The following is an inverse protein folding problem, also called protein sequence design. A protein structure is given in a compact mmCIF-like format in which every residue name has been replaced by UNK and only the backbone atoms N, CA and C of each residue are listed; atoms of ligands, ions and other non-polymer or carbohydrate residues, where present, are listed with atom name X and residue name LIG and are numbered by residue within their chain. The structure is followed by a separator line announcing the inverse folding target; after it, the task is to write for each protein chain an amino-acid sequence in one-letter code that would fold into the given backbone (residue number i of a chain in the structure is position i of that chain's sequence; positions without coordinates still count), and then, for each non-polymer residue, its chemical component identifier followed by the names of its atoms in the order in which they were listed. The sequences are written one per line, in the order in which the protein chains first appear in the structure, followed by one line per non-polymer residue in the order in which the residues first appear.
data_IF_160443789537
#
_entry.id   IF_160443789537
#
_cell.length_a   1.000
_cell.length_b   1.000
_cell.length_c   1.000
_cell.angle_alpha   90.00
_cell.angle_beta   90.00
_cell.angle_gamma   90.00
#
_symmetry.space_group_name_H-M   'P 1'
#
loop_
_entity.id
_entity.type
_entity.pdbx_description
1 polymer ?
#
# COMPACT_ATOMS: atom_id res chain seq x y z
N UNK A 1 60.05 -13.48 -17.58
CA UNK A 1 59.25 -14.17 -17.67
C UNK A 1 57.57 -13.37 -17.25
N UNK A 2 56.62 -12.65 -17.88
CA UNK A 2 55.66 -11.95 -17.07
C UNK A 2 54.52 -13.36 -17.31
N UNK A 3 54.10 -13.57 -15.79
CA UNK A 3 53.31 -14.53 -15.11
C UNK A 3 51.85 -13.67 -15.85
N UNK A 4 51.26 -15.30 -16.45
CA UNK A 4 49.38 -15.09 -17.06
C UNK A 4 48.90 -14.35 -15.76
N UNK A 5 47.57 -13.44 -15.79
CA UNK A 5 46.86 -13.42 -15.15
C UNK A 5 46.03 -14.27 -14.89
N UNK A 6 45.26 -14.53 -13.39
CA UNK A 6 44.28 -15.47 -13.30
C UNK A 6 43.33 -15.30 -14.07
N UNK A 7 42.52 -16.55 -14.47
CA UNK A 7 41.49 -16.45 -15.58
C UNK A 7 40.04 -16.13 -14.23
N UNK A 8 39.41 -15.34 -15.02
CA UNK A 8 38.14 -14.99 -14.67
C UNK A 8 37.37 -15.94 -13.60
N UNK A 9 36.32 -15.79 -12.58
CA UNK A 9 35.74 -16.76 -11.99
C UNK A 9 34.33 -17.05 -13.29
N UNK A 10 34.29 -18.66 -13.44
CA UNK A 10 33.07 -18.70 -13.69
C UNK A 10 31.81 -18.07 -13.36
N UNK A 11 30.98 -17.76 -14.26
CA UNK A 11 29.60 -17.26 -13.82
C UNK A 11 28.88 -17.85 -13.36
N UNK A 12 28.20 -16.91 -11.77
CA UNK A 12 27.59 -17.82 -11.05
C UNK A 12 26.09 -18.28 -12.03
N UNK A 13 25.88 -19.50 -12.19
CA UNK A 13 25.09 -19.54 -12.74
C UNK A 13 24.13 -18.86 -12.07
N UNK A 14 22.66 -18.21 -12.23
CA UNK A 14 21.63 -17.35 -11.74
C UNK A 14 20.68 -18.49 -11.60
N UNK A 15 19.18 -18.64 -10.73
CA UNK A 15 18.60 -19.31 -10.36
C UNK A 15 17.70 -19.40 -12.03
N UNK A 16 17.66 -18.37 -12.71
CA UNK A 16 16.86 -18.82 -14.02
C UNK A 16 17.69 -19.28 -14.98
N UNK A 17 18.87 -19.57 -15.02
CA UNK A 17 19.66 -20.54 -15.70
C UNK A 17 19.51 -22.19 -15.35
N UNK A 18 19.03 -22.32 -14.65
CA UNK A 18 19.48 -23.97 -13.77
C UNK A 18 17.99 -24.07 -13.26
N UNK A 19 16.84 -22.92 -13.01
CA UNK A 19 15.67 -23.44 -13.07
C UNK A 19 14.50 -22.89 -14.29
N UNK A 20 13.45 -23.76 -14.38
CA UNK A 20 12.54 -23.16 -15.13
C UNK A 20 12.06 -22.00 -14.60
N UNK A 21 11.03 -21.38 -15.58
CA UNK A 21 10.84 -19.87 -14.78
C UNK A 21 9.61 -20.01 -14.07
N UNK A 22 8.54 -21.15 -14.17
CA UNK A 22 7.92 -20.81 -13.31
C UNK A 22 7.83 -21.62 -12.07
N UNK A 23 9.02 -22.46 -11.77
CA UNK A 23 9.42 -22.66 -10.67
C UNK A 23 10.31 -21.68 -10.01
N UNK A 24 10.72 -20.95 -10.86
CA UNK A 24 11.45 -19.33 -10.13
C UNK A 24 10.32 -18.46 -9.62
N UNK A 25 9.61 -18.16 -9.99
CA UNK A 25 8.09 -18.19 -9.65
C UNK A 25 7.68 -18.00 -8.60
N UNK A 26 7.45 -19.37 -8.34
CA UNK A 26 6.87 -20.09 -7.12
C UNK A 26 7.85 -19.72 -6.22
N UNK A 27 9.30 -19.49 -6.28
CA UNK A 27 9.77 -19.55 -4.99
C UNK A 27 9.60 -18.41 -4.45
N UNK A 28 9.86 -17.50 -5.83
CA UNK A 28 9.70 -15.96 -5.28
C UNK A 28 8.58 -15.96 -4.84
N UNK A 29 7.24 -15.81 -5.10
CA UNK A 29 5.75 -15.52 -4.64
C UNK A 29 5.70 -16.31 -3.01
N UNK A 30 6.56 -17.10 -2.93
CA UNK A 30 6.69 -17.77 -1.38
C UNK A 30 7.48 -17.05 -0.39
N UNK A 31 8.19 -15.72 -0.97
CA UNK A 31 8.52 -14.91 0.00
C UNK A 31 7.83 -13.79 0.37
N UNK A 32 7.93 -14.08 1.98
CA UNK A 32 6.49 -12.97 2.72
C UNK A 32 7.06 -11.70 2.91
N UNK A 33 8.13 -11.22 3.02
CA UNK A 33 8.79 -10.00 2.86
C UNK A 33 9.01 -9.42 1.34
N UNK A 34 8.36 -7.80 0.99
CA UNK A 34 8.61 -7.22 0.45
C UNK A 34 9.96 -6.37 -0.29
N UNK A 35 10.83 -6.54 1.18
CA UNK A 35 12.22 -6.40 0.70
C UNK A 35 12.84 -7.66 0.45
N UNK A 36 12.66 -8.83 0.58
CA UNK A 36 13.47 -10.20 -0.18
C UNK A 36 13.11 -10.09 -1.48
N UNK A 37 11.67 -9.57 -2.25
CA UNK A 37 11.35 -9.64 -3.31
C UNK A 37 12.32 -8.36 -3.93
N UNK A 38 12.47 -7.15 -3.49
CA UNK A 38 13.24 -5.53 -3.83
C UNK A 38 14.74 -6.09 -3.93
N UNK A 39 15.36 -7.29 -2.97
CA UNK A 39 16.74 -7.70 -3.43
C UNK A 39 16.58 -8.73 -4.79
N UNK A 40 15.94 -9.42 -4.74
CA UNK A 40 15.69 -10.19 -5.57
C UNK A 40 15.58 -9.99 -6.85
N UNK A 41 14.84 -8.28 -7.15
CA UNK A 41 14.85 -7.43 -8.03
C UNK A 41 16.07 -7.11 -8.17
N UNK A 42 16.74 -6.36 -7.28
CA UNK A 42 18.12 -5.56 -7.41
C UNK A 42 19.15 -6.42 -8.36
N UNK A 43 19.06 -7.90 -7.88
CA UNK A 43 20.03 -9.13 -8.30
C UNK A 43 20.69 -9.09 -9.70
N UNK A 44 18.92 -9.24 -10.55
CA UNK A 44 19.36 -9.29 -11.91
C UNK A 44 17.99 -8.56 -12.82
N UNK A 45 18.40 -8.35 -14.08
CA UNK A 45 17.29 -7.42 -14.75
C UNK A 45 16.18 -8.96 -15.44
N UNK A 46 16.72 -9.91 -15.38
CA UNK A 46 15.60 -10.61 -15.64
C UNK A 46 14.13 -11.28 -13.92
N UNK A 47 14.93 -11.33 -12.85
CA UNK A 47 14.16 -11.52 -11.97
C UNK A 47 13.58 -9.94 -11.79
N UNK A 48 13.79 -8.81 -12.00
CA UNK A 48 13.33 -7.63 -11.78
C UNK A 48 11.89 -7.73 -12.58
N UNK A 49 12.23 -8.13 -13.92
CA UNK A 49 10.96 -7.74 -15.09
C UNK A 49 9.93 -8.79 -14.15
N UNK A 50 10.27 -10.00 -13.98
CA UNK A 50 9.28 -11.30 -13.54
C UNK A 50 8.69 -11.03 -12.26
N UNK A 51 9.39 -10.22 -11.12
CA UNK A 51 8.94 -9.62 -9.87
C UNK A 51 7.91 -8.11 -10.22
N UNK A 52 8.09 -7.04 -10.76
CA UNK A 52 7.54 -6.46 -11.35
C UNK A 52 6.53 -6.56 -12.17
N UNK A 53 6.36 -8.07 -12.84
CA UNK A 53 4.87 -8.32 -13.86
C UNK A 53 3.52 -8.15 -13.11
N UNK A 54 2.28 -8.01 -13.97
CA UNK A 54 1.31 -7.80 -13.65
C UNK A 54 1.09 -9.07 -13.00
N UNK A 55 0.99 -10.17 -13.63
CA UNK A 55 1.05 -11.45 -13.28
C UNK A 55 1.39 -12.38 -11.67
N UNK A 56 2.77 -11.47 -11.63
CA UNK A 56 3.39 -11.77 -10.22
C UNK A 56 2.87 -11.15 -9.03
N UNK A 57 2.52 -9.88 -9.53
CA UNK A 57 1.84 -9.17 -8.11
C UNK A 57 1.07 -9.77 -8.22
N UNK A 58 -0.23 -10.30 -8.95
CA UNK A 58 -1.52 -10.81 -8.36
C UNK A 58 -1.19 -12.05 -7.56
N UNK A 59 -0.56 -13.10 -8.51
CA UNK A 59 -0.28 -14.20 -7.49
C UNK A 59 0.34 -14.02 -5.92
N UNK A 60 1.52 -12.87 -5.92
CA UNK A 60 1.74 -12.26 -4.73
C UNK A 60 0.54 -12.00 -3.40
N UNK A 61 -0.11 -10.61 -4.43
CA UNK A 61 -1.17 -10.47 -3.75
C UNK A 61 -2.56 -11.51 -3.18
N UNK A 62 -2.61 -12.67 -3.95
CA UNK A 62 -3.97 -13.91 -4.08
C UNK A 62 -3.08 -14.58 -2.63
N UNK A 63 -1.66 -15.11 -2.92
CA UNK A 63 -1.03 -15.95 -1.53
C UNK A 63 -0.98 -15.04 -0.29
N UNK A 64 -0.58 -14.38 -0.51
CA UNK A 64 -0.51 -13.11 0.84
C UNK A 64 -1.57 -12.07 0.98
N UNK A 65 -2.01 -12.42 2.59
CA UNK A 65 -3.42 -11.36 3.03
C UNK A 65 -2.40 -10.13 2.82
N UNK A 66 -3.08 -8.81 2.23
CA UNK A 66 -3.04 -7.95 2.69
C UNK A 66 -2.84 -7.17 3.86
N UNK A 67 -1.74 -7.26 4.88
CA UNK A 67 -1.80 -7.43 6.35
C UNK A 67 -2.77 -6.28 6.95
N UNK A 68 -3.48 -6.38 8.26
CA UNK A 68 -4.40 -5.60 8.41
C UNK A 68 -3.62 -4.87 9.21
N UNK A 69 -3.51 -3.73 8.86
CA UNK A 69 -3.03 -2.59 9.86
C UNK A 69 -3.67 -2.12 10.90
N UNK A 70 -5.53 -1.93 10.78
CA UNK A 70 -5.92 -1.64 11.59
C UNK A 70 -7.31 -1.49 11.06
N UNK A 71 -8.55 -0.35 12.14
CA UNK A 71 -9.77 -0.07 11.53
C UNK A 71 -9.72 1.10 11.62
N UNK A 72 -10.68 2.01 10.34
CA UNK A 72 -11.10 3.29 10.59
C UNK A 72 -12.46 3.56 11.34
N UNK A 73 -12.70 3.90 12.31
CA UNK A 73 -13.68 3.88 13.05
C UNK A 73 -14.45 5.61 12.49
N UNK A 74 -15.42 5.61 12.18
CA UNK A 74 -16.17 6.79 11.37
C UNK A 74 -17.17 7.14 12.57
N UNK A 75 -17.18 8.50 13.09
CA UNK A 75 -17.97 8.88 13.94
C UNK A 75 -18.22 9.92 12.86
N UNK A 76 -19.75 10.66 13.34
CA UNK A 76 -20.42 12.10 13.11
C UNK A 76 -20.66 11.58 11.50
N UNK A 77 -21.17 10.55 11.27
CA UNK A 77 -21.58 10.26 9.74
C UNK A 77 -20.37 10.11 8.64
N UNK A 78 -19.47 9.76 9.61
CA UNK A 78 -18.72 10.32 7.96
C UNK A 78 -17.82 11.13 8.37
N UNK A 79 -17.85 12.41 9.11
CA UNK A 79 -17.15 13.75 9.06
C UNK A 79 -15.73 13.44 9.56
N UNK A 80 -15.44 12.59 10.65
CA UNK A 80 -14.68 12.12 11.66
C UNK A 80 -14.27 10.76 11.48
N UNK A 81 -13.07 10.66 11.62
CA UNK A 81 -12.39 8.83 11.91
C UNK A 81 -11.30 8.99 12.95
N UNK A 82 -11.58 8.11 13.15
CA UNK A 82 -10.21 7.57 14.17
C UNK A 82 -9.44 5.97 13.87
N UNK A 83 -8.53 6.04 13.56
CA UNK A 83 -7.70 5.15 13.51
C UNK A 83 -7.31 4.18 14.55
N UNK A 84 -7.89 3.32 14.38
CA UNK A 84 -7.56 1.83 15.30
C UNK A 84 -6.78 0.78 14.79
N UNK A 85 -5.58 0.68 15.61
CA UNK A 85 -4.33 0.22 14.82
C UNK A 85 -4.40 -1.49 15.15
N UNK A 86 -3.82 -2.25 14.85
CA UNK A 86 -3.82 -3.92 15.37
C UNK A 86 -2.61 -3.75 16.36
N UNK A 87 -3.54 -4.52 17.54
CA UNK A 87 -2.51 -4.48 18.11
C UNK A 87 -1.72 -5.80 19.25
N UNK A 88 -0.80 -5.91 19.77
CA UNK A 88 -0.48 -7.47 19.98
C UNK A 88 -1.52 -8.23 20.04
N UNK A 89 -1.43 -9.55 19.89
CA UNK A 89 -0.09 -10.42 19.34
C UNK A 89 -0.35 -10.63 17.61
N UNK A 90 -0.89 -9.40 16.89
CA UNK A 90 -1.21 -9.10 16.07
C UNK A 90 0.40 -9.08 14.71
N UNK A 91 0.90 -9.95 13.89
CA UNK A 91 2.06 -9.55 13.00
C UNK A 91 2.12 -8.07 12.82
N UNK A 92 1.08 -7.52 11.96
CA UNK A 92 1.30 -6.26 11.97
C UNK A 92 1.49 -5.29 12.95
N UNK A 93 1.42 -5.54 14.12
CA UNK A 93 1.25 -4.51 15.47
C UNK A 93 2.64 -3.36 15.33
N UNK A 94 3.19 -3.58 15.18
CA UNK A 94 4.30 -2.55 15.01
C UNK A 94 4.27 -1.36 13.98
N UNK A 95 3.42 -1.86 12.58
CA UNK A 95 3.47 -1.17 11.67
C UNK A 95 2.50 -0.59 11.80
N UNK A 96 1.22 -1.10 12.32
CA UNK A 96 -0.02 -0.55 12.81
C UNK A 96 0.21 0.94 13.67
N UNK A 97 0.76 0.38 14.74
CA UNK A 97 1.52 1.91 15.74
C UNK A 97 2.21 2.63 15.16
N UNK A 98 3.19 2.65 14.03
CA UNK A 98 3.64 3.60 13.39
C UNK A 98 2.52 4.35 12.57
N UNK A 99 1.43 3.76 12.06
CA UNK A 99 0.71 4.22 11.09
C UNK A 99 -0.05 4.92 12.23
N UNK A 100 -0.31 4.45 13.16
CA UNK A 100 -1.33 5.07 14.27
C UNK A 100 -0.82 6.83 14.59
N UNK A 101 0.46 6.51 14.90
CA UNK A 101 0.94 7.57 15.11
C UNK A 101 0.59 8.78 14.38
N UNK A 102 1.05 8.55 12.87
CA UNK A 102 0.91 9.52 11.42
C UNK A 102 -0.40 9.86 11.47
N UNK A 103 -1.72 9.11 12.00
CA UNK A 103 -2.87 9.49 12.22
C UNK A 103 -3.08 10.32 12.98
N UNK A 104 -2.70 10.26 14.80
CA UNK A 104 -3.21 11.13 15.24
C UNK A 104 -2.08 12.60 16.20
N UNK A 105 -1.24 12.74 15.02
CA UNK A 105 -0.33 13.73 15.24
C UNK A 105 -1.19 14.93 14.37
N UNK A 106 -2.45 14.66 14.41
CA UNK A 106 -3.48 15.70 13.83
C UNK A 106 -4.52 16.14 14.17
N UNK A 107 -4.68 15.30 16.06
CA UNK A 107 -5.71 15.16 17.12
C UNK A 107 -5.99 16.49 17.12
N UNK A 108 -5.52 17.53 17.04
CA UNK A 108 -6.13 18.79 17.51
C UNK A 108 -6.74 19.10 16.15
N UNK A 109 -7.78 19.30 16.33
CA UNK A 109 -8.87 19.88 15.61
C UNK A 109 -9.58 19.18 13.95
N UNK A 110 -11.02 18.60 13.97
CA UNK A 110 -11.97 18.59 13.64
C UNK A 110 -11.85 18.49 11.90
N UNK A 111 -10.37 17.42 11.38
CA UNK A 111 -10.29 17.96 9.62
C UNK A 111 -9.26 16.55 9.51
N UNK A 112 -9.62 15.02 9.42
CA UNK A 112 -9.21 14.28 9.39
C UNK A 112 -9.02 13.98 7.66
N UNK A 113 -9.73 14.91 6.94
CA UNK A 113 -9.17 15.16 5.44
C UNK A 113 -8.81 16.60 5.12
N UNK A 114 -8.29 17.34 5.94
CA UNK A 114 -7.92 18.82 5.62
C UNK A 114 -7.01 19.03 4.25
N UNK A 115 -6.02 17.58 3.58
CA UNK A 115 -5.52 18.02 2.97
C UNK A 115 -5.98 17.90 1.78
N UNK A 116 -7.45 17.71 1.68
CA UNK A 116 -8.14 17.41 0.26
C UNK A 116 -8.42 18.96 0.01
N UNK A 117 -8.99 18.87 -1.14
CA UNK A 117 -9.42 20.39 -2.05
C UNK A 117 -10.77 20.68 -1.31
N UNK A 118 -11.15 22.12 -1.06
CA UNK A 118 -12.26 22.32 -0.54
C UNK A 118 -12.21 22.92 1.11
N UNK A 119 -13.47 23.07 1.85
CA UNK A 119 -13.33 23.73 3.01
C UNK A 119 -13.26 22.29 4.07
N UNK A 120 -12.61 22.59 4.68
CA UNK A 120 -12.74 21.33 6.24
C UNK A 120 -13.83 20.92 6.32
N UNK A 121 -14.58 19.67 6.85
CA UNK A 121 -15.92 18.86 7.21
C UNK A 121 -16.60 19.18 5.70
N UNK A 122 -16.45 19.13 5.05
CA UNK A 122 -17.68 19.36 3.60
C UNK A 122 -17.21 17.40 3.24
N UNK A 123 -15.90 16.92 3.55
CA UNK A 123 -15.73 15.55 3.07
C UNK A 123 -15.93 14.81 3.97
N UNK A 124 -16.73 13.52 3.53
CA UNK A 124 -17.45 12.31 4.32
C UNK A 124 -16.69 11.10 3.79
N UNK A 125 -15.97 10.74 4.38
CA UNK A 125 -15.57 9.71 4.32
C UNK A 125 -16.86 7.88 3.87
N UNK A 126 -16.83 7.13 2.90
CA UNK A 126 -18.08 6.23 2.25
C UNK A 126 -17.76 5.18 2.64
N UNK A 127 -16.32 4.74 1.90
CA UNK A 127 -16.16 3.52 1.92
C UNK A 127 -14.71 3.14 2.26
N UNK A 128 -14.03 2.12 2.57
CA UNK A 128 -12.16 2.12 2.94
C UNK A 128 -11.77 0.58 2.09
N UNK A 129 -11.20 0.89 0.63
CA UNK A 129 -11.16 -0.61 -0.07
C UNK A 129 -9.60 -0.74 -0.20
N UNK A 130 -8.74 -1.63 0.03
CA UNK A 130 -7.57 -1.90 -0.02
C UNK A 130 -6.51 -0.92 0.22
N UNK A 131 -6.57 0.00 1.05
CA UNK A 131 -5.88 1.18 1.92
C UNK A 131 -6.46 2.33 1.04
N UNK A 132 -6.83 2.41 0.44
CA UNK A 132 -7.78 3.69 -0.39
C UNK A 132 -9.26 4.07 0.25
N UNK A 133 -9.38 5.42 0.53
CA UNK A 133 -11.14 5.62 1.32
C UNK A 133 -11.49 6.48 -0.19
N UNK A 134 -12.48 6.01 -0.05
CA UNK A 134 -13.75 7.10 -0.99
C UNK A 134 -14.19 8.00 -0.08
N UNK A 135 -14.52 9.43 -0.58
CA UNK A 135 -14.76 10.24 0.58
C UNK A 135 -15.97 10.97 -1.00
N UNK A 136 -16.77 12.04 -0.09
CA UNK A 136 -17.85 12.84 -0.55
C UNK A 136 -18.26 13.64 -0.25
N UNK A 137 -18.61 15.19 -1.23
CA UNK A 137 -19.25 16.30 -0.08
C UNK A 137 -20.93 15.85 0.26
N UNK A 138 -21.53 16.76 0.92
CA UNK A 138 -22.47 16.99 1.23
C UNK A 138 -23.07 16.94 -0.22
N UNK A 139 -24.70 16.26 -0.29
CA UNK A 139 -25.39 16.96 -1.72
C UNK A 139 -25.77 18.36 -1.06
N UNK A 140 -25.82 19.23 -1.92
CA UNK A 140 -26.01 20.58 -1.64
C UNK A 140 -27.56 20.52 -2.28
N UNK A 141 -28.84 21.27 -1.76
CA UNK A 141 -29.64 21.63 -2.10
C UNK A 141 -29.81 22.83 -3.03
N UNK A 142 -29.86 23.05 -3.96
CA UNK A 142 -29.46 24.35 -4.50
C UNK A 142 -31.00 25.27 -4.78
N UNK A 143 -30.96 26.38 -4.31
CA UNK A 143 -32.54 27.37 -4.33
C UNK A 143 -33.10 26.66 -5.12
N UNK A 144 -33.57 26.41 -6.09
CA UNK A 144 -34.07 25.87 -7.19
C UNK A 144 -34.67 24.38 -6.92
N UNK A 145 -34.52 23.83 -6.20
CA UNK A 145 -35.12 22.72 -5.55
C UNK A 145 -34.07 21.49 -6.09
N UNK A 146 -32.84 21.69 -6.96
CA UNK A 146 -32.26 20.84 -7.65
C UNK A 146 -31.32 20.12 -6.65
N UNK A 147 -31.22 18.74 -6.74
CA UNK A 147 -29.60 18.10 -6.19
C UNK A 147 -29.17 18.22 -6.99
N UNK A 148 -27.87 19.08 -6.18
CA UNK A 148 -26.39 18.84 -6.69
C UNK A 148 -25.55 17.40 -6.85
N UNK A 149 -25.12 17.30 -7.66
CA UNK A 149 -23.97 15.65 -7.34
C UNK A 149 -23.09 16.29 -6.57
N UNK A 150 -22.58 15.38 -5.57
CA UNK A 150 -21.90 15.75 -4.82
C UNK A 150 -20.64 15.13 -5.89
N UNK A 151 -19.45 15.88 -5.34
CA UNK A 151 -17.96 15.51 -5.47
C UNK A 151 -17.45 14.60 -4.71
N UNK A 152 -16.74 13.67 -5.24
CA UNK A 152 -16.23 12.19 -4.89
C UNK A 152 -14.52 12.22 -5.29
N UNK A 153 -13.86 11.88 -4.56
CA UNK A 153 -12.34 11.85 -4.41
C UNK A 153 -11.97 10.46 -3.70
N UNK A 154 -10.82 9.26 -4.25
CA UNK A 154 -10.17 8.29 -3.96
C UNK A 154 -8.95 9.38 -3.03
N UNK A 155 -8.73 8.88 -1.74
CA UNK A 155 -7.54 9.11 -1.46
C UNK A 155 -6.94 8.35 -0.48
N UNK A 156 -5.40 7.89 -0.50
CA UNK A 156 -4.80 7.05 0.67
C UNK A 156 -4.84 7.95 2.10
N UNK A 157 -5.52 7.52 3.12
CA UNK A 157 -5.81 8.64 3.80
C UNK A 157 -4.32 8.90 4.90
N UNK A 158 -3.03 7.85 4.66
CA UNK A 158 -2.13 7.96 5.24
C UNK A 158 -1.16 8.49 4.03
N UNK A 159 -1.47 9.25 3.58
CA UNK A 159 -0.38 10.09 1.96
C UNK A 159 -1.00 11.60 2.42
N UNK A 160 -1.02 12.24 3.28
CA UNK A 160 -1.18 13.63 3.62
C UNK A 160 -0.36 14.65 2.92
N UNK A 161 -0.09 14.54 1.92
CA UNK A 161 0.67 15.91 1.36
C UNK A 161 0.21 16.41 0.55
#
# INVERSE_FOLDING_TARGET
MASLPPPPPPPRPLLLTVLPQELVVEILIRLDDLADLARAASACRALRRLITSRAFLRRVHALHPRPLLGLLHLEHHGSRCRFLPAEPPHPSAATAAAVARAFDSDSDSDSSFSFLPGRSGDWRLRDVRHGLAVLSTRHAVTDDGCFSFPDVVVCNPLRRR
#
